data_IF_940653640041
#
_entry.id   IF_940653640041
#
_cell.length_a   1.000
_cell.length_b   1.000
_cell.length_c   1.000
_cell.angle_alpha   90.00
_cell.angle_beta   90.00
_cell.angle_gamma   90.00
#
_symmetry.space_group_name_H-M   'P 1'
#
loop_
_entity.id
_entity.type
_entity.pdbx_description
1 polymer ?
#
# COMPACT_ATOMS: atom_id res chain seq x y z
N UNK A 1 -20.21 -5.56 -17.12
CA UNK A 1 -21.87 -5.16 -16.64
C UNK A 1 -22.23 -6.92 -16.33
N UNK A 2 -23.07 -6.86 -15.19
CA UNK A 2 -23.76 -8.46 -15.09
C UNK A 2 -25.07 -8.72 -15.62
N UNK A 3 -25.27 -7.14 -15.85
CA UNK A 3 -27.36 -7.56 -16.45
C UNK A 3 -27.54 -6.15 -16.68
N UNK A 4 -28.37 -5.51 -17.74
CA UNK A 4 -28.45 -4.86 -18.32
C UNK A 4 -28.41 -2.91 -17.58
N UNK A 5 -28.33 -2.96 -15.99
CA UNK A 5 -29.06 -1.76 -15.57
C UNK A 5 -27.57 -2.18 -14.02
N UNK A 6 -27.10 -2.77 -14.13
CA UNK A 6 -26.13 -3.71 -13.38
C UNK A 6 -24.84 -3.43 -13.75
N UNK A 7 -23.49 -2.82 -12.66
CA UNK A 7 -22.71 -2.85 -13.12
C UNK A 7 -21.47 -3.66 -11.63
N UNK A 8 -20.70 -4.28 -11.95
CA UNK A 8 -19.82 -4.64 -10.72
C UNK A 8 -18.49 -4.36 -11.12
N UNK A 9 -17.69 -3.54 -9.99
CA UNK A 9 -16.59 -2.77 -10.31
C UNK A 9 -15.65 -2.77 -8.99
N UNK A 10 -14.41 -3.01 -8.85
CA UNK A 10 -13.23 -2.23 -7.90
C UNK A 10 -13.75 -1.06 -8.03
N UNK A 11 -13.53 -0.34 -6.33
CA UNK A 11 -13.60 1.05 -6.20
C UNK A 11 -12.35 1.37 -4.85
N UNK A 12 -11.74 2.14 -5.18
CA UNK A 12 -10.46 2.87 -3.79
C UNK A 12 -11.07 3.35 -3.36
N UNK A 13 -10.87 3.28 -1.74
CA UNK A 13 -11.57 4.60 -0.57
C UNK A 13 -9.99 4.58 0.30
N UNK A 14 -9.36 6.01 0.52
CA UNK A 14 -8.03 5.93 1.16
C UNK A 14 -7.09 4.77 1.02
N UNK A 15 -6.85 4.44 0.11
CA UNK A 15 -5.92 3.64 -0.45
C UNK A 15 -6.54 2.15 -0.28
N UNK A 16 -7.52 1.54 0.34
CA UNK A 16 -8.17 0.21 0.19
C UNK A 16 -9.45 -0.05 -0.63
N UNK A 17 -9.06 -0.79 -1.24
CA UNK A 17 -9.96 -1.71 -3.07
C UNK A 17 -11.08 -2.48 -1.84
N UNK A 18 -12.44 -2.17 -2.35
CA UNK A 18 -13.68 -2.71 -2.43
C UNK A 18 -14.34 -2.76 -3.39
N UNK A 19 -14.97 -4.47 -3.46
CA UNK A 19 -15.93 -4.86 -4.74
C UNK A 19 -17.07 -3.78 -4.20
N UNK A 20 -17.87 -3.65 -5.60
CA UNK A 20 -19.01 -2.75 -5.59
C UNK A 20 -19.78 -2.98 -6.71
N UNK A 21 -21.40 -3.08 -6.12
CA UNK A 21 -22.27 -3.53 -7.43
C UNK A 21 -23.44 -1.92 -7.45
N UNK A 22 -23.35 -0.97 -8.82
CA UNK A 22 -23.61 0.14 -8.80
C UNK A 22 -24.80 -0.32 -9.79
N UNK A 23 -26.25 0.32 -9.14
CA UNK A 23 -27.30 0.19 -9.88
C UNK A 23 -27.53 1.52 -11.03
N UNK A 24 -27.39 1.57 -12.02
CA UNK A 24 -27.35 2.50 -13.23
C UNK A 24 -28.61 3.30 -13.12
N UNK A 25 -29.61 2.83 -12.77
CA UNK A 25 -31.30 2.89 -12.73
C UNK A 25 -31.34 4.23 -11.70
N UNK A 26 -30.81 3.48 -10.45
CA UNK A 26 -31.41 4.03 -9.25
C UNK A 26 -29.50 5.24 -8.62
N UNK A 27 -28.93 5.00 -9.83
CA UNK A 27 -27.39 5.78 -9.39
C UNK A 27 -26.99 5.41 -8.10
N UNK A 28 -26.80 4.10 -7.25
CA UNK A 28 -26.51 3.60 -5.96
C UNK A 28 -25.16 2.63 -6.28
N UNK A 29 -24.91 2.93 -5.20
CA UNK A 29 -23.26 2.19 -5.36
C UNK A 29 -23.38 1.33 -4.06
N UNK A 30 -23.62 -0.02 -4.33
CA UNK A 30 -23.21 -0.64 -2.92
C UNK A 30 -22.09 -1.94 -2.48
N UNK A 31 -21.63 -1.80 -1.54
CA UNK A 31 -20.64 -2.74 -1.33
C UNK A 31 -21.03 -3.96 -0.89
N UNK A 32 -20.16 -4.80 -1.81
CA UNK A 32 -19.74 -6.49 -2.07
C UNK A 32 -18.92 -6.78 -0.92
N UNK A 33 -19.88 -7.77 -0.06
CA UNK A 33 -18.82 -7.87 1.10
C UNK A 33 -17.62 -9.09 0.43
N UNK A 34 -16.09 -7.91 0.93
CA UNK A 34 -15.11 -9.24 0.27
C UNK A 34 -13.62 -9.14 1.23
N UNK A 35 -13.60 -10.46 1.93
CA UNK A 35 -12.19 -10.55 3.11
C UNK A 35 -10.83 -9.71 2.19
N UNK A 36 -10.86 -8.81 1.00
CA UNK A 36 -10.10 -8.64 -0.02
C UNK A 36 -9.32 -6.70 0.83
N UNK A 37 -8.39 -6.44 0.87
CA UNK A 37 -8.28 -5.32 0.60
C UNK A 37 -7.86 -4.61 -0.50
N UNK A 38 -7.06 -5.30 -1.54
CA UNK A 38 -6.33 -4.82 -2.56
C UNK A 38 -7.37 -5.86 -3.84
N UNK A 39 -7.76 -5.03 -5.16
CA UNK A 39 -9.34 -5.63 -5.63
C UNK A 39 -9.16 -4.59 -7.24
N UNK A 40 -8.89 -5.86 -8.12
CA UNK A 40 -8.28 -4.91 -9.90
C UNK A 40 -9.09 -6.40 -10.63
N UNK A 41 -8.34 -5.54 -11.98
CA UNK A 41 -9.12 -6.54 -12.95
C UNK A 41 -10.54 -7.41 -13.02
N UNK A 42 -11.28 -6.53 -12.67
CA UNK A 42 -12.70 -7.09 -12.42
C UNK A 42 -13.48 -7.33 -14.10
N UNK A 43 -13.59 -8.70 -14.53
CA UNK A 43 -14.25 -8.95 -15.34
C UNK A 43 -15.92 -9.17 -15.15
N UNK A 44 -16.57 -9.67 -16.10
CA UNK A 44 -18.25 -9.78 -15.75
C UNK A 44 -18.87 -10.35 -16.70
N UNK A 45 -19.68 -11.64 -16.55
CA UNK A 45 -20.41 -12.26 -17.99
C UNK A 45 -21.67 -12.78 -17.47
N UNK A 46 -22.70 -11.93 -17.50
CA UNK A 46 -24.09 -12.59 -16.93
C UNK A 46 -23.74 -12.29 -15.31
N UNK A 47 -23.96 -13.75 -14.36
CA UNK A 47 -24.04 -13.78 -12.90
C UNK A 47 -22.76 -14.03 -12.62
N UNK A 48 -21.77 -14.33 -13.89
CA UNK A 48 -20.45 -14.72 -13.12
C UNK A 48 -19.49 -13.23 -13.22
N UNK A 49 -18.65 -13.14 -12.46
CA UNK A 49 -17.48 -12.08 -11.98
C UNK A 49 -16.40 -12.62 -11.61
N UNK A 50 -14.89 -12.19 -12.45
CA UNK A 50 -13.56 -13.00 -12.16
C UNK A 50 -12.99 -11.77 -11.75
N UNK A 51 -12.28 -11.60 -10.28
CA UNK A 51 -11.57 -10.51 -10.08
C UNK A 51 -9.94 -11.06 -9.65
N UNK A 52 -9.08 -10.09 -9.62
CA UNK A 52 -8.00 -10.18 -8.91
C UNK A 52 -8.18 -10.21 -7.67
N UNK A 53 -7.27 -10.59 -6.57
CA UNK A 53 -7.86 -9.74 -5.19
C UNK A 53 -6.44 -10.03 -4.32
N UNK A 54 -5.93 -9.37 -3.23
CA UNK A 54 -5.36 -9.74 -2.03
C UNK A 54 -5.76 -9.66 -0.82
N UNK A 55 -5.19 -9.66 0.00
CA UNK A 55 -5.16 -9.36 1.69
C UNK A 55 -3.73 -9.14 2.43
N UNK A 56 -3.35 -8.66 3.30
CA UNK A 56 -2.65 -8.51 3.88
C UNK A 56 -1.83 -9.94 4.33
N UNK A 57 -2.72 -10.97 4.47
CA UNK A 57 -2.25 -12.07 4.72
C UNK A 57 -2.27 -12.89 3.88
N UNK A 58 -2.50 -13.32 2.76
CA UNK A 58 -2.95 -14.06 1.19
C UNK A 58 -2.35 -13.14 0.55
N UNK A 59 -1.04 -14.12 -0.14
CA UNK A 59 -1.08 -13.68 -1.99
C UNK A 59 -2.03 -13.61 -3.08
N UNK A 60 -2.03 -12.87 -4.15
CA UNK A 60 -2.81 -12.55 -5.01
C UNK A 60 -3.53 -13.61 -5.48
N UNK A 61 -4.71 -13.56 -5.67
CA UNK A 61 -5.28 -14.50 -5.78
C UNK A 61 -6.38 -14.38 -7.18
N UNK A 62 -6.89 -14.96 -7.88
CA UNK A 62 -7.64 -14.80 -8.63
C UNK A 62 -9.28 -15.73 -8.43
N UNK A 63 -10.19 -14.56 -8.22
CA UNK A 63 -11.66 -14.82 -7.63
C UNK A 63 -12.43 -15.05 -8.46
N UNK A 64 -13.82 -15.86 -8.23
CA UNK A 64 -14.78 -16.46 -8.70
C UNK A 64 -15.63 -15.29 -7.89
N UNK A 65 -16.84 -14.84 -8.37
CA UNK A 65 -18.18 -14.55 -7.73
C UNK A 65 -19.39 -14.81 -8.36
N UNK A 66 -20.36 -15.43 -7.91
CA UNK A 66 -21.57 -15.30 -8.00
C UNK A 66 -22.47 -14.27 -8.12
N UNK A 67 -22.59 -13.37 -8.81
CA UNK A 67 -23.24 -12.04 -8.47
C UNK A 67 -24.94 -11.89 -7.54
N UNK A 68 -25.26 -13.01 -8.19
CA UNK A 68 -26.75 -13.24 -7.28
C UNK A 68 -26.46 -13.91 -5.71
N UNK A 69 -25.58 -14.72 -6.02
CA UNK A 69 -25.73 -15.65 -4.19
C UNK A 69 -24.78 -15.05 -3.33
N UNK A 70 -23.97 -14.07 -3.78
CA UNK A 70 -22.78 -13.52 -3.45
C UNK A 70 -21.10 -14.50 -3.34
N UNK A 71 -21.83 -15.94 -3.69
CA UNK A 71 -20.39 -17.12 -2.81
C UNK A 71 -19.43 -16.50 -3.92
N UNK A 72 -18.18 -17.00 -3.31
CA UNK A 72 -16.73 -16.60 -3.86
C UNK A 72 -16.00 -17.71 -3.84
N UNK A 73 -15.26 -18.23 -4.67
CA UNK A 73 -14.14 -19.38 -4.70
C UNK A 73 -13.16 -18.77 -4.95
N UNK A 74 -11.88 -19.33 -4.64
CA UNK A 74 -10.80 -18.38 -4.83
C UNK A 74 -10.53 -19.83 -6.72
N UNK A 75 -10.46 -19.27 -7.16
CA UNK A 75 -9.91 -20.11 -8.74
C UNK A 75 -8.37 -20.36 -8.57
N UNK A 76 -7.44 -19.53 -7.96
CA UNK A 76 -6.16 -19.87 -7.83
C UNK A 76 -5.66 -18.76 -7.44
N UNK A 77 -4.31 -19.19 -6.17
CA UNK A 77 -3.43 -18.06 -5.90
C UNK A 77 -2.29 -18.14 -6.96
N UNK A 78 -1.61 -16.91 -6.64
CA UNK A 78 -0.39 -16.64 -7.91
C UNK A 78 0.58 -17.57 -7.44
N UNK A 79 1.00 -18.01 -6.07
CA UNK A 79 2.12 -18.34 -5.46
C UNK A 79 1.37 -19.34 -4.40
N UNK A 80 1.91 -20.62 -4.39
CA UNK A 80 2.60 -21.08 -2.77
C UNK A 80 3.54 -20.67 -2.28
N UNK A 81 2.14 -20.06 -1.01
CA UNK A 81 3.06 -19.74 -0.14
C UNK A 81 3.85 -20.65 0.78
N UNK A 82 4.93 -20.52 1.47
CA UNK A 82 5.41 -21.47 2.30
C UNK A 82 5.97 -21.27 3.63
N UNK A 83 5.89 -19.86 3.72
CA UNK A 83 6.03 -18.83 4.95
C UNK A 83 4.82 -18.97 5.68
N UNK A 84 5.03 -19.68 7.01
CA UNK A 84 4.10 -19.39 8.00
C UNK A 84 3.54 -17.62 8.56
N UNK A 85 2.33 -17.52 9.08
CA UNK A 85 1.62 -16.14 8.62
C UNK A 85 1.95 -15.58 10.09
N UNK A 86 3.04 -16.44 10.67
CA UNK A 86 3.51 -15.91 12.37
C UNK A 86 4.36 -14.74 11.91
N UNK A 87 5.10 -15.09 10.98
CA UNK A 87 6.02 -14.24 10.43
C UNK A 87 5.32 -12.82 9.41
N UNK A 88 4.63 -13.33 8.91
CA UNK A 88 3.92 -11.47 8.49
C UNK A 88 3.54 -10.71 9.38
N UNK A 89 4.37 -9.62 9.38
CA UNK A 89 3.83 -7.79 10.02
C UNK A 89 2.41 -7.54 9.30
N UNK A 90 1.68 -6.97 9.88
CA UNK A 90 0.32 -6.49 9.86
C UNK A 90 0.57 -5.19 9.81
N UNK A 91 0.07 -4.42 8.31
CA UNK A 91 0.31 -3.33 7.80
C UNK A 91 -0.83 -2.26 8.95
N UNK A 92 -0.56 -1.53 9.76
CA UNK A 92 -0.95 -0.28 10.40
C UNK A 92 -1.06 0.92 8.96
N UNK A 93 -2.40 0.83 8.81
CA UNK A 93 -3.00 2.32 7.49
C UNK A 93 -2.92 3.27 8.83
N UNK A 94 -1.69 4.52 7.96
CA UNK A 94 -1.22 5.62 8.82
C UNK A 94 -1.62 6.90 8.00
N UNK A 95 -1.75 7.74 8.41
CA UNK A 95 -1.89 9.29 8.13
C UNK A 95 -0.61 9.78 9.33
N UNK A 96 -0.20 10.71 8.45
CA UNK A 96 0.81 11.84 9.50
C UNK A 96 0.92 12.70 8.38
N UNK A 97 1.17 14.58 9.88
CA UNK A 97 1.66 15.36 8.88
C UNK A 97 2.42 15.47 7.80
N UNK A 98 2.37 16.72 6.91
CA UNK A 98 3.86 16.60 6.05
C UNK A 98 3.53 18.33 5.45
N UNK A 99 4.23 18.75 4.54
CA UNK A 99 4.47 19.98 4.42
C UNK A 99 3.17 20.78 4.33
N UNK A 100 3.24 22.04 4.49
CA UNK A 100 2.32 23.06 4.87
C UNK A 100 0.78 22.61 5.26
N UNK A 101 0.62 22.06 6.42
CA UNK A 101 -0.33 21.35 7.33
C UNK A 101 -1.11 20.53 6.59
N UNK A 102 -0.61 19.85 5.17
CA UNK A 102 -1.09 19.09 4.72
C UNK A 102 -1.12 17.04 5.79
N UNK A 103 -1.87 16.66 5.02
CA UNK A 103 -1.57 15.11 5.53
C UNK A 103 -1.32 14.22 4.50
N UNK A 104 -0.11 13.27 4.32
CA UNK A 104 0.16 12.22 3.82
C UNK A 104 -0.91 10.98 4.37
N UNK A 105 -0.06 9.81 3.56
CA UNK A 105 -0.47 8.43 4.11
C UNK A 105 0.37 7.27 3.86
N UNK A 106 0.17 6.16 4.47
CA UNK A 106 1.28 4.94 4.22
C UNK A 106 0.52 3.97 5.23
N UNK A 107 1.21 2.70 4.60
CA UNK A 107 1.07 2.01 5.53
C UNK A 107 2.68 1.37 5.63
N UNK A 108 2.72 1.18 7.49
CA UNK A 108 3.32 1.39 7.96
C UNK A 108 3.57 -0.37 8.64
N UNK A 109 4.68 -1.21 8.62
CA UNK A 109 4.81 -2.32 9.13
C UNK A 109 5.98 -2.17 10.64
N UNK A 110 5.27 -2.74 11.68
CA UNK A 110 6.38 -3.20 12.82
C UNK A 110 7.01 -4.25 12.19
N UNK A 111 8.19 -4.73 12.93
CA UNK A 111 8.78 -5.99 13.01
C UNK A 111 8.22 -7.31 13.10
N UNK A 112 8.37 -7.95 12.67
CA UNK A 112 7.29 -9.10 12.70
C UNK A 112 8.31 -10.83 13.22
N UNK A 113 8.34 -11.51 14.09
CA UNK A 113 9.68 -13.01 14.00
C UNK A 113 8.96 -13.61 15.02
N UNK A 114 8.58 -14.67 14.94
CA UNK A 114 7.68 -15.62 16.35
C UNK A 114 9.01 -16.33 16.67
N UNK A 115 10.35 -15.95 16.59
CA UNK A 115 11.68 -16.68 16.98
C UNK A 115 12.22 -15.60 17.80
N UNK A 116 12.32 -14.76 17.41
CA UNK A 116 13.30 -13.31 18.08
C UNK A 116 12.56 -12.43 18.51
N UNK A 117 12.60 -11.69 19.47
CA UNK A 117 12.90 -10.05 20.00
C UNK A 117 13.61 -9.25 20.26
N UNK A 118 13.38 -8.18 20.26
CA UNK A 118 14.64 -7.49 20.37
C UNK A 118 14.32 -6.06 21.83
N UNK A 119 15.50 -6.12 22.57
CA UNK A 119 15.45 -5.72 23.98
C UNK A 119 14.17 -4.36 24.04
N UNK A 120 13.80 -4.61 25.24
CA UNK A 120 12.75 -3.64 25.90
C UNK A 120 12.96 -2.07 25.10
N UNK A 121 13.80 -1.68 25.42
CA UNK A 121 14.45 -0.12 25.07
C UNK A 121 15.16 -0.06 23.61
N UNK A 122 15.17 -1.06 22.49
CA UNK A 122 15.62 -1.11 21.64
C UNK A 122 14.56 -0.95 20.25
N UNK A 123 14.39 0.17 19.54
CA UNK A 123 13.53 0.50 18.68
C UNK A 123 14.18 0.05 16.75
N UNK A 124 13.79 -0.57 16.26
CA UNK A 124 13.71 -1.15 15.09
C UNK A 124 14.11 0.08 14.05
N UNK A 125 15.16 -0.04 12.83
CA UNK A 125 15.19 0.83 12.26
C UNK A 125 14.34 0.54 11.07
N UNK A 126 14.10 2.00 10.26
CA UNK A 126 13.47 1.99 9.43
C UNK A 126 13.53 1.97 7.68
N UNK A 127 12.91 1.19 7.43
CA UNK A 127 12.69 1.40 5.81
C UNK A 127 11.55 2.04 5.39
N UNK A 128 12.13 3.40 4.38
CA UNK A 128 10.95 3.78 3.53
C UNK A 128 10.79 3.36 2.80
N UNK A 129 9.81 3.07 1.85
CA UNK A 129 9.36 2.39 0.23
C UNK A 129 8.58 3.79 -0.32
N UNK A 130 9.60 3.79 -1.52
CA UNK A 130 8.25 5.26 -2.42
C UNK A 130 8.46 4.45 -3.64
N UNK A 131 6.67 4.27 -4.17
CA UNK A 131 6.35 3.63 -4.80
C UNK A 131 6.82 4.50 -6.54
N UNK A 132 6.55 3.97 -7.67
CA UNK A 132 6.66 4.03 -9.03
C UNK A 132 5.63 5.07 -9.14
N UNK A 133 5.21 5.29 -10.32
CA UNK A 133 4.41 5.61 -11.27
C UNK A 133 4.43 7.08 -12.13
N UNK A 134 4.99 8.20 -11.24
CA UNK A 134 4.97 8.70 -9.94
C UNK A 134 4.02 8.80 -9.16
N UNK A 135 2.33 8.35 -10.00
CA UNK A 135 0.68 8.92 -9.95
C UNK A 135 0.35 7.65 -9.55
N UNK A 136 1.09 6.17 -9.55
CA UNK A 136 0.40 4.98 -9.07
C UNK A 136 -0.34 4.74 -7.45
N UNK A 137 -0.08 3.87 -6.61
CA UNK A 137 -0.60 3.50 -5.13
C UNK A 137 0.32 2.38 -4.40
N UNK A 138 1.01 2.18 -3.18
CA UNK A 138 0.80 0.98 -3.04
C UNK A 138 -0.83 0.81 -2.17
N UNK A 139 -0.78 -0.86 -1.93
CA UNK A 139 -1.32 -1.43 -1.34
C UNK A 139 -1.49 -2.02 -0.01
N UNK A 140 -2.00 -2.81 1.12
CA UNK A 140 -1.78 -3.38 2.14
C UNK A 140 -2.03 -4.68 1.61
N UNK A 141 -1.73 -5.33 0.20
CA UNK A 141 -1.92 -6.41 0.05
C UNK A 141 -0.35 -6.91 0.75
N UNK A 142 -0.41 -8.39 0.98
CA UNK A 142 0.91 -9.16 1.54
C UNK A 142 2.15 -9.16 0.15
N UNK A 143 3.00 -8.41 0.65
CA UNK A 143 4.66 -8.58 -0.35
C UNK A 143 5.04 -9.00 0.49
N UNK A 144 5.84 -10.41 0.04
CA UNK A 144 6.75 -10.95 0.63
C UNK A 144 8.38 -10.11 1.10
N UNK A 145 8.74 -9.14 -0.29
CA UNK A 145 9.39 -8.48 -0.22
C UNK A 145 9.32 -7.36 1.63
N UNK A 146 8.66 -6.62 1.59
CA UNK A 146 8.01 -6.37 2.92
C UNK A 146 8.12 -7.23 4.35
N UNK A 147 7.87 -8.15 4.32
CA UNK A 147 7.92 -9.66 5.05
C UNK A 147 9.23 -10.01 5.43
N UNK A 148 10.25 -10.03 4.32
CA UNK A 148 11.50 -10.25 4.28
C UNK A 148 12.30 -9.36 5.32
N UNK A 149 12.06 -8.03 5.40
CA UNK A 149 12.82 -7.11 6.07
C UNK A 149 11.96 -7.27 7.75
N UNK A 150 10.91 -6.94 7.83
CA UNK A 150 10.18 -7.13 9.05
C UNK A 150 10.36 -8.43 9.75
N UNK A 151 10.91 -9.29 9.05
CA UNK A 151 11.01 -10.66 9.63
C UNK A 151 12.46 -10.21 10.34
N UNK A 152 13.33 -9.38 10.03
CA UNK A 152 14.99 -9.21 10.53
C UNK A 152 14.66 -8.24 11.29
N UNK A 153 13.75 -7.90 12.10
CA UNK A 153 14.42 -6.47 12.88
C UNK A 153 14.19 -5.06 12.54
N UNK A 154 13.62 -5.26 11.21
CA UNK A 154 13.39 -3.63 10.24
C UNK A 154 11.88 -3.09 10.45
N UNK A 155 11.55 -2.47 10.60
CA UNK A 155 10.09 -1.42 10.30
C UNK A 155 10.25 -1.12 8.89
N UNK A 156 9.23 -1.28 8.23
CA UNK A 156 8.98 -0.57 6.84
C UNK A 156 7.74 0.40 6.91
N UNK A 157 7.87 1.36 6.30
CA UNK A 157 6.97 2.64 5.94
C UNK A 157 6.97 2.43 4.45
N UNK A 158 5.48 1.96 3.97
CA UNK A 158 5.23 2.12 2.43
C UNK A 158 4.62 3.39 2.31
N UNK A 159 5.01 4.18 1.50
CA UNK A 159 4.47 5.99 1.21
C UNK A 159 3.50 5.77 0.13
N UNK A 160 2.26 6.25 0.85
CA UNK A 160 1.53 6.67 -0.54
C UNK A 160 1.56 8.78 -0.23
N UNK A 161 2.69 9.04 -1.04
CA UNK A 161 2.80 10.37 -1.37
C UNK A 161 1.78 10.98 -1.74
N UNK A 162 1.80 12.55 -1.60
CA UNK A 162 0.55 12.98 -2.59
C UNK A 162 1.11 13.00 -3.95
N UNK A 163 -0.04 12.39 -4.57
CA UNK A 163 0.73 12.38 -5.75
C UNK A 163 -0.45 10.86 -5.94
N UNK A 164 -0.52 10.28 -5.16
CA UNK A 164 -0.76 8.48 -5.60
C UNK A 164 -2.37 8.57 -5.70
N UNK A 165 -3.12 7.45 -6.11
CA UNK A 165 -4.53 7.40 -6.65
C UNK A 165 -4.90 6.43 -5.50
N UNK A 166 -6.12 6.59 -5.15
CA UNK A 166 -6.75 5.84 -4.34
C UNK A 166 -7.49 6.98 -3.23
N UNK A 167 -6.91 8.02 -3.10
CA UNK A 167 -7.10 9.25 -2.08
C UNK A 167 -7.75 10.70 -2.25
N UNK A 168 -8.29 10.64 -3.60
CA UNK A 168 -9.28 11.55 -4.16
C UNK A 168 -8.45 12.50 -5.50
N UNK A 169 -9.00 13.11 -6.32
CA UNK A 169 -8.36 13.93 -7.20
C UNK A 169 -7.60 15.00 -6.72
N UNK A 170 -8.18 15.80 -5.77
CA UNK A 170 -7.08 17.02 -4.66
C UNK A 170 -6.10 16.00 -4.57
N UNK A 171 -6.00 14.49 -3.75
CA UNK A 171 -4.60 14.43 -3.34
C UNK A 171 -3.45 13.85 -4.50
N UNK A 172 -4.30 13.22 -5.22
CA UNK A 172 -3.33 12.94 -6.81
C UNK A 172 -3.15 14.06 -7.59
N UNK A 173 -3.35 15.70 -7.45
CA UNK A 173 -2.88 16.63 -8.15
C UNK A 173 -2.47 17.30 -7.23
N UNK A 174 -1.75 16.98 -5.69
CA UNK A 174 -0.26 18.01 -5.29
C UNK A 174 0.53 17.55 -5.88
N UNK A 175 1.08 16.09 -6.62
CA UNK A 175 2.34 16.17 -7.46
C UNK A 175 2.52 17.18 -8.80
N UNK A 176 1.09 17.37 -9.47
CA UNK A 176 1.37 18.31 -10.43
C UNK A 176 2.48 19.71 -10.48
N UNK A 177 3.52 19.75 -11.15
CA UNK A 177 4.21 20.77 -11.18
C UNK A 177 5.25 20.95 -10.28
N UNK A 178 4.98 19.63 -8.85
CA UNK A 178 5.87 19.08 -7.93
C UNK A 178 6.71 17.57 -7.18
N UNK A 179 6.81 16.97 -8.29
CA UNK A 179 7.21 16.03 -8.31
C UNK A 179 9.06 16.19 -8.51
N UNK A 180 9.31 15.55 -7.35
CA UNK A 180 10.79 15.52 -6.54
C UNK A 180 10.51 16.63 -5.20
N UNK A 181 9.48 17.09 -5.12
CA UNK A 181 9.64 17.97 -3.87
C UNK A 181 8.57 17.02 -3.01
N UNK A 182 6.93 17.17 -3.49
CA UNK A 182 5.81 16.48 -2.51
C UNK A 182 6.00 15.10 -2.07
N UNK A 183 6.65 14.60 -3.16
CA UNK A 183 6.64 13.17 -2.69
C UNK A 183 7.54 12.75 -2.02
N UNK A 184 9.12 13.61 -1.94
CA UNK A 184 10.27 13.51 -1.06
C UNK A 184 9.55 14.00 0.77
N UNK A 185 8.80 15.00 0.43
CA UNK A 185 8.46 15.99 1.81
C UNK A 185 7.92 14.70 2.22
N UNK A 186 6.58 14.23 1.77
CA UNK A 186 6.20 12.74 2.29
C UNK A 186 6.85 11.92 2.88
N UNK A 187 7.56 11.18 2.38
CA UNK A 187 8.55 9.95 2.56
C UNK A 187 9.23 10.62 3.83
N UNK A 188 10.29 11.77 3.59
CA UNK A 188 10.89 12.60 5.30
C UNK A 188 9.82 12.59 6.31
N UNK A 189 8.74 13.28 5.99
CA UNK A 189 8.23 13.26 7.19
C UNK A 189 7.05 12.45 8.09
N UNK A 190 7.19 10.73 6.94
CA UNK A 190 6.81 10.11 7.34
C UNK A 190 7.68 9.61 8.21
N UNK A 191 8.96 9.21 7.79
CA UNK A 191 9.88 8.68 8.60
C UNK A 191 10.18 9.37 9.94
N UNK A 192 10.07 11.03 9.80
CA UNK A 192 10.22 11.95 11.18
C UNK A 192 9.15 11.34 12.22
N UNK A 193 7.81 11.60 11.65
CA UNK A 193 6.66 11.29 12.27
C UNK A 193 6.51 9.70 13.25
N UNK A 194 7.20 8.73 12.46
CA UNK A 194 7.62 7.72 12.81
C UNK A 194 8.65 7.35 14.03
N UNK A 195 9.38 8.36 13.82
CA UNK A 195 10.62 8.39 14.86
C UNK A 195 10.40 9.38 16.06
N UNK A 196 9.31 10.48 16.03
CA UNK A 196 9.11 11.21 17.13
C UNK A 196 8.00 10.44 17.69
N UNK A 197 6.95 9.67 17.19
CA UNK A 197 6.16 8.86 17.66
C UNK A 197 6.94 7.45 18.59
N UNK A 198 8.11 7.57 18.44
CA UNK A 198 8.81 6.19 19.14
C UNK A 198 8.88 5.16 18.83
N UNK A 199 8.58 5.08 17.07
CA UNK A 199 7.88 3.75 16.48
C UNK A 199 9.17 2.88 16.21
N UNK A 200 10.14 3.75 15.72
CA UNK A 200 11.43 3.54 14.76
C UNK A 200 12.90 3.71 15.43
N UNK A 201 13.61 4.00 15.22
CA UNK A 201 14.58 4.56 15.57
C UNK A 201 15.34 5.59 14.51
N UNK A 202 15.11 6.99 15.29
CA UNK A 202 15.53 8.22 14.28
C UNK A 202 17.06 8.23 13.44
N UNK A 203 18.05 7.60 14.43
CA UNK A 203 19.59 7.21 13.44
C UNK A 203 19.87 6.39 12.26
N UNK A 204 18.67 5.44 12.35
CA UNK A 204 18.56 4.15 11.45
C UNK A 204 17.55 4.23 10.75
N UNK A 205 17.62 5.22 9.82
CA UNK A 205 16.85 5.68 8.95
C UNK A 205 17.29 5.60 7.65
N UNK A 206 16.41 4.45 6.21
CA UNK A 206 17.30 4.13 5.23
C UNK A 206 15.72 4.30 3.69
N UNK A 207 16.12 4.46 3.07
CA UNK A 207 15.27 5.06 2.02
C UNK A 207 15.33 3.88 0.71
N UNK A 208 14.31 3.12 -0.05
CA UNK A 208 14.35 2.87 -1.09
C UNK A 208 12.79 3.30 -2.15
N UNK A 209 13.14 2.92 -3.89
CA UNK A 209 12.44 3.29 -4.35
C UNK A 209 12.76 2.52 -5.69
N UNK A 210 11.30 2.41 -6.90
CA UNK A 210 12.11 2.01 -8.22
C UNK A 210 11.35 2.93 -9.15
N UNK A 211 12.24 3.12 -10.19
CA UNK A 211 11.44 4.02 -11.28
C UNK A 211 11.49 5.53 -10.15
N UNK A 212 10.35 5.82 -11.08
CA UNK A 212 9.55 7.44 -10.30
C UNK A 212 10.66 7.28 -8.92
N UNK A 213 10.05 6.12 -8.01
CA UNK A 213 9.99 5.91 -6.47
C UNK A 213 11.60 6.13 -6.32
N UNK A 214 12.83 5.63 -7.63
CA UNK A 214 13.73 5.80 -7.40
C UNK A 214 14.47 6.75 -7.35
N UNK A 215 13.80 7.67 -8.19
CA UNK A 215 13.88 9.21 -8.46
C UNK A 215 13.67 9.80 -7.10
N UNK A 216 12.93 9.88 -6.34
CA UNK A 216 12.43 10.28 -5.28
C UNK A 216 13.65 9.52 -4.35
N UNK A 217 13.62 8.32 -3.89
CA UNK A 217 15.21 7.95 -3.22
C UNK A 217 16.13 8.92 -3.61
N UNK A 218 16.47 9.13 -4.53
CA UNK A 218 18.24 10.02 -4.89
C UNK A 218 17.69 11.41 -4.55
N UNK A 219 17.13 12.04 -4.78
CA UNK A 219 16.50 13.23 -4.54
C UNK A 219 16.28 13.38 -2.73
N UNK A 220 15.96 12.21 -1.68
CA UNK A 220 15.95 12.59 -0.59
C UNK A 220 17.27 12.32 0.18
N UNK A 221 18.13 11.58 -0.46
CA UNK A 221 19.35 11.20 -0.21
C UNK A 221 20.24 12.73 -0.43
N UNK A 222 19.42 13.87 -1.73
CA UNK A 222 20.61 14.60 -2.46
C UNK A 222 20.05 15.77 -1.45
N UNK A 223 19.27 15.90 -1.24
CA UNK A 223 18.43 17.39 -0.85
C UNK A 223 18.27 17.14 1.22
N UNK A 224 18.01 15.91 1.56
CA UNK A 224 17.37 15.64 2.93
C UNK A 224 18.86 14.79 3.71
N UNK A 225 18.96 15.06 4.91
CA UNK A 225 19.82 14.36 5.51
C UNK A 225 19.61 13.17 6.55
N UNK A 226 17.84 13.37 6.49
CA UNK A 226 17.27 12.39 6.81
C UNK A 226 17.33 10.69 7.10
N UNK A 227 18.23 10.27 5.58
CA UNK A 227 18.30 9.03 5.36
C UNK A 227 19.85 8.55 5.83
N UNK A 228 20.42 8.08 5.79
CA UNK A 228 21.40 7.29 6.13
C UNK A 228 22.36 6.43 4.96
N UNK A 229 20.88 5.94 4.50
CA UNK A 229 21.26 5.13 3.13
C UNK A 229 19.90 4.88 2.09
N UNK A 230 20.20 4.75 1.03
CA UNK A 230 19.27 4.34 -0.02
C UNK A 230 19.43 3.24 -0.86
N UNK A 231 18.54 2.54 -2.05
CA UNK A 231 18.51 2.12 -3.05
C UNK A 231 17.53 2.50 -3.81
N UNK A 232 17.72 2.95 -4.79
CA UNK A 232 17.54 3.88 -5.94
C UNK A 232 17.38 2.26 -6.88
N UNK A 233 16.24 1.73 -7.68
CA UNK A 233 16.26 0.69 -8.50
C UNK A 233 15.87 1.81 -9.70
N UNK A 234 16.73 1.35 -11.06
CA UNK A 234 15.97 2.46 -12.12
C UNK A 234 15.68 3.17 -12.07
N UNK A 235 15.83 4.65 -11.38
CA UNK A 235 15.32 5.44 -11.03
C UNK A 235 15.57 6.89 -12.05
N UNK A 236 14.32 7.43 -12.50
CA UNK A 236 14.56 8.32 -13.45
C UNK A 236 14.05 9.56 -13.14
#
# INVERSE_FOLDING_TARGET
FTEANEIVCSHCVHGVWSLGRIDVGAKRLTKIQAAFSDIGYVAAKGRLVVFGAASPKEVDAIIELDSVSGKMNVIRHASSNAVAADYFSSPETLSFPTASALTAFGYFYPPCNPDFEAGEDERPPLIVISHGGPTSATSNALKLGIQYWTSRGFAVLDVNYGGSSGFGRAYRRRLNGAWGIVDIADCVNGAKFLAERGSVDGERLVIRGSSAGGYTTLCALTFYDCFKAGASYYGV
#
